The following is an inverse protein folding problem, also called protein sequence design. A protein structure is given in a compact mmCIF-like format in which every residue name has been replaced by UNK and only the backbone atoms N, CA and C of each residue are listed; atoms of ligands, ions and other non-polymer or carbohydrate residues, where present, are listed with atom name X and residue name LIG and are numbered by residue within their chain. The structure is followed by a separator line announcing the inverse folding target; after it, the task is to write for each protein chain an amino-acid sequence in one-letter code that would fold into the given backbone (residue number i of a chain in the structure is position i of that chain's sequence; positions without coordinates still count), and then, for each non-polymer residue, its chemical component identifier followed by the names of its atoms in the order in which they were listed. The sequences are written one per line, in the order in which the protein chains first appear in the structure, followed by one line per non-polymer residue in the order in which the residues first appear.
data_IF_470133392919
#
_entry.id   IF_470133392919
#
_cell.length_a   1.000
_cell.length_b   1.000
_cell.length_c   1.000
_cell.angle_alpha   90.00
_cell.angle_beta   90.00
_cell.angle_gamma   90.00
#
_symmetry.space_group_name_H-M   'P 1'
#
loop_
_entity.id
_entity.type
_entity.pdbx_description
1 polymer ?
#
# COMPACT_ATOMS: atom_id res chain seq x y z
N UNK A 1 -2.56 -18.37 -17.22
CA UNK A 1 -2.49 -18.45 -15.58
C UNK A 1 -1.86 -19.90 -14.64
N UNK A 2 -2.62 -20.97 -15.31
CA UNK A 2 -2.00 -22.52 -14.67
C UNK A 2 -0.92 -22.76 -14.45
N UNK A 3 0.04 -22.32 -15.35
CA UNK A 3 1.63 -22.23 -15.86
C UNK A 3 2.11 -21.74 -14.39
N UNK A 4 1.86 -20.41 -14.47
CA UNK A 4 2.15 -19.04 -13.68
C UNK A 4 2.10 -19.82 -12.18
N UNK A 5 1.16 -20.35 -11.94
CA UNK A 5 0.81 -20.88 -10.41
C UNK A 5 1.47 -22.06 -10.28
N UNK A 6 1.39 -22.68 -11.40
CA UNK A 6 2.77 -24.22 -11.02
C UNK A 6 3.70 -23.63 -10.74
N UNK A 7 4.28 -22.38 -12.00
CA UNK A 7 5.76 -22.29 -11.64
C UNK A 7 6.45 -21.65 -10.22
N UNK A 8 5.42 -20.51 -9.95
CA UNK A 8 5.22 -19.71 -9.01
C UNK A 8 6.41 -18.84 -9.06
N UNK A 9 6.73 -18.11 -7.82
CA UNK A 9 7.83 -17.25 -7.71
C UNK A 9 8.78 -17.59 -6.43
N UNK A 10 10.04 -17.65 -6.65
CA UNK A 10 11.41 -17.62 -5.44
C UNK A 10 10.91 -16.78 -4.78
N UNK A 11 11.43 -16.95 -3.38
CA UNK A 11 11.35 -15.89 -2.00
C UNK A 11 12.53 -16.62 -1.27
N UNK A 12 13.62 -15.30 -1.12
CA UNK A 12 13.96 -15.61 0.05
C UNK A 12 13.74 -15.18 1.27
N UNK A 13 13.69 -16.43 2.02
CA UNK A 13 13.11 -16.14 3.45
C UNK A 13 14.40 -16.03 4.40
N UNK A 14 15.11 -15.67 4.47
CA UNK A 14 16.18 -14.89 5.06
C UNK A 14 16.16 -13.60 5.16
N UNK A 15 15.64 -12.95 4.08
CA UNK A 15 15.66 -11.84 3.46
C UNK A 15 14.05 -11.12 4.52
N UNK A 16 13.32 -11.97 4.32
CA UNK A 16 11.64 -12.02 5.27
C UNK A 16 12.17 -11.44 6.45
N UNK A 17 12.49 -12.85 7.12
CA UNK A 17 13.25 -13.32 8.70
C UNK A 17 14.04 -11.76 9.41
N UNK A 18 15.03 -11.78 8.52
CA UNK A 18 15.59 -10.22 8.95
C UNK A 18 14.71 -8.95 9.03
N UNK A 19 14.38 -8.62 8.11
CA UNK A 19 13.23 -7.38 7.77
C UNK A 19 12.47 -7.53 9.43
N UNK A 20 11.46 -9.39 9.30
CA UNK A 20 10.55 -9.38 10.37
C UNK A 20 11.28 -8.97 11.72
N UNK A 21 12.46 -9.48 12.41
CA UNK A 21 12.89 -8.85 13.36
C UNK A 21 13.60 -7.80 13.72
N UNK A 22 13.39 -6.63 12.52
CA UNK A 22 14.06 -5.43 12.64
C UNK A 22 12.47 -4.97 13.11
N UNK A 23 11.61 -5.09 12.24
CA UNK A 23 10.34 -4.87 12.63
C UNK A 23 9.40 -5.05 13.86
N UNK A 24 9.68 -6.25 14.25
CA UNK A 24 9.08 -6.37 15.71
C UNK A 24 9.92 -5.21 17.05
N UNK A 25 11.26 -5.18 16.73
CA UNK A 25 11.97 -4.09 17.71
C UNK A 25 11.46 -3.30 17.69
N UNK A 26 11.45 -2.63 16.49
CA UNK A 26 10.47 -1.50 15.77
C UNK A 26 8.47 -1.23 16.41
N UNK A 27 8.24 -2.32 16.16
CA UNK A 27 6.88 -2.23 17.19
C UNK A 27 6.94 -1.69 18.23
N UNK A 28 7.74 -3.12 19.34
CA UNK A 28 8.26 -2.86 20.25
C UNK A 28 8.37 -1.35 21.18
N UNK A 29 9.57 -0.54 20.69
CA UNK A 29 9.45 0.50 20.88
C UNK A 29 8.53 1.72 20.42
N UNK A 30 7.75 1.38 19.15
CA UNK A 30 6.80 2.41 19.48
C UNK A 30 5.32 1.78 20.32
N UNK A 31 5.00 1.08 20.44
CA UNK A 31 4.22 0.42 21.73
C UNK A 31 4.58 1.17 23.08
N UNK A 32 5.88 1.13 23.47
CA UNK A 32 6.52 1.67 25.03
C UNK A 32 6.01 3.38 24.65
N UNK A 33 6.07 3.86 23.34
CA UNK A 33 5.58 5.23 23.56
C UNK A 33 4.33 5.60 23.27
N UNK A 34 3.53 4.59 22.76
CA UNK A 34 2.06 4.57 22.86
C UNK A 34 1.69 4.71 24.16
N UNK A 35 2.29 3.27 25.01
CA UNK A 35 1.74 3.57 26.49
C UNK A 35 1.94 5.01 27.23
N UNK A 36 3.58 5.22 26.92
CA UNK A 36 3.89 6.62 27.83
C UNK A 36 3.11 7.25 27.35
N UNK A 37 2.60 7.99 26.58
CA UNK A 37 2.04 9.00 25.86
C UNK A 37 0.02 9.26 26.45
N UNK A 38 -0.32 7.53 26.82
CA UNK A 38 -1.18 7.06 27.01
C UNK A 38 -1.45 6.87 28.39
N UNK A 39 -0.62 7.27 29.26
CA UNK A 39 0.07 6.98 30.79
C UNK A 39 -0.92 5.11 31.43
N UNK A 40 -0.84 4.56 30.73
CA UNK A 40 -1.24 2.83 30.68
C UNK A 40 -1.35 2.02 29.49
N UNK A 41 -1.28 0.62 29.87
CA UNK A 41 -1.01 -0.31 28.95
C UNK A 41 -2.26 -0.71 28.74
N UNK A 42 -2.92 -0.76 27.07
CA UNK A 42 -4.28 -1.73 26.57
C UNK A 42 -3.97 -2.13 25.08
N UNK A 43 -4.50 -2.54 25.15
CA UNK A 43 -4.68 -3.01 23.34
C UNK A 43 -4.53 -1.83 22.10
N UNK A 44 -3.73 -1.92 22.05
CA UNK A 44 -3.60 -0.81 20.61
C UNK A 44 -4.34 -1.18 19.39
N UNK A 45 -4.64 -2.76 19.05
CA UNK A 45 -5.27 -3.19 18.29
C UNK A 45 -7.02 -3.48 18.20
N UNK A 46 -7.38 -2.95 19.71
CA UNK A 46 -8.84 -2.72 19.43
C UNK A 46 -9.13 -1.34 19.35
N UNK A 47 -10.22 -0.81 18.60
CA UNK A 47 -10.42 -0.28 17.88
C UNK A 47 -11.53 1.09 19.35
N UNK A 48 -11.65 -0.22 20.29
CA UNK A 48 -12.70 0.33 21.31
C UNK A 48 -11.86 1.35 22.60
N UNK A 49 -11.08 0.39 22.71
CA UNK A 49 -9.98 0.95 23.95
C UNK A 49 -8.99 1.74 23.38
N UNK A 50 -8.70 2.00 22.33
CA UNK A 50 -7.93 2.79 21.74
C UNK A 50 -9.12 4.33 21.08
N UNK A 51 -10.10 4.21 21.21
CA UNK A 51 -11.13 5.20 21.14
C UNK A 51 -11.08 5.77 22.81
N UNK A 52 -11.50 5.04 23.67
CA UNK A 52 -11.60 5.32 24.78
C UNK A 52 -10.41 6.16 25.46
N UNK A 53 -9.01 5.70 25.07
CA UNK A 53 -7.61 6.59 25.44
C UNK A 53 -8.00 7.68 24.81
N UNK A 54 -7.68 8.06 23.34
CA UNK A 54 -7.34 9.05 22.57
C UNK A 54 -8.71 9.66 23.01
N UNK A 55 -9.97 9.59 23.10
CA UNK A 55 -11.03 11.07 22.75
C UNK A 55 -11.42 10.85 24.43
N UNK A 56 -11.46 9.69 25.44
CA UNK A 56 -12.34 10.28 26.76
C UNK A 56 -11.01 10.48 28.00
N UNK A 57 -9.63 10.14 27.68
CA UNK A 57 -8.64 10.31 28.65
C UNK A 57 -7.73 11.25 28.70
N UNK A 58 -7.85 11.13 27.07
CA UNK A 58 -6.56 12.46 26.47
C UNK A 58 -7.37 13.66 25.49
N UNK A 59 -9.14 13.23 25.68
CA UNK A 59 -9.67 14.56 25.39
C UNK A 59 -9.20 15.25 24.14
N UNK A 60 -8.90 14.16 23.21
CA UNK A 60 -8.31 14.39 21.90
C UNK A 60 -10.08 14.72 21.22
N UNK A 61 -10.10 15.52 20.25
CA UNK A 61 -11.34 16.22 19.32
C UNK A 61 -11.26 14.95 18.67
N UNK A 62 -12.36 13.98 18.65
CA UNK A 62 -13.42 13.13 17.73
C UNK A 62 -14.35 13.59 16.85
N UNK A 63 -14.54 12.91 15.61
CA UNK A 63 -15.47 13.57 14.59
C UNK A 63 -17.04 12.90 14.57
N UNK A 64 -17.55 11.98 14.12
CA UNK A 64 -18.90 11.19 14.52
C UNK A 64 -18.32 9.91 14.95
N UNK A 65 -19.35 9.94 16.08
CA UNK A 65 -19.24 8.40 16.02
C UNK A 65 -19.49 7.11 15.30
N UNK A 66 -19.89 6.11 15.64
CA UNK A 66 -19.77 4.89 14.44
C UNK A 66 -21.67 4.48 15.29
N UNK A 67 -22.13 3.54 14.16
CA UNK A 67 -23.75 3.79 14.45
C UNK A 67 -23.98 3.18 15.76
N UNK A 68 -23.25 2.10 16.51
CA UNK A 68 -23.28 1.31 17.69
C UNK A 68 -22.80 2.06 18.73
N UNK A 69 -22.33 3.70 18.53
CA UNK A 69 -22.29 5.01 19.73
C UNK A 69 -20.35 4.79 20.27
N UNK A 70 -19.86 3.97 19.39
CA UNK A 70 -18.31 4.15 20.07
C UNK A 70 -17.55 4.86 18.82
N UNK A 71 -16.13 5.09 19.24
CA UNK A 71 -15.57 5.87 18.81
C UNK A 71 -14.80 5.25 17.25
N UNK A 72 -14.54 6.61 16.38
CA UNK A 72 -13.83 6.13 14.56
C UNK A 72 -12.67 6.16 14.90
N UNK A 73 -11.77 5.23 15.02
CA UNK A 73 -10.38 5.08 15.00
C UNK A 73 -9.44 4.73 13.84
N UNK A 74 -10.67 5.26 12.74
CA UNK A 74 -10.18 4.52 10.98
C UNK A 74 -8.91 5.59 10.61
N UNK A 75 -8.00 5.42 9.98
CA UNK A 75 -6.83 6.04 9.42
C UNK A 75 -7.38 7.61 8.70
N UNK A 76 -8.28 7.74 8.20
CA UNK A 76 -8.60 8.96 7.93
C UNK A 76 -9.46 9.89 8.94
N UNK A 77 -9.81 9.51 9.89
CA UNK A 77 -9.62 10.16 11.28
C UNK A 77 -8.74 10.90 11.76
N UNK A 78 -7.47 9.59 12.41
CA UNK A 78 -6.49 9.79 12.63
C UNK A 78 -5.27 10.36 12.24
N UNK A 79 -5.34 10.92 10.61
CA UNK A 79 -4.35 11.71 9.96
C UNK A 79 -5.32 13.25 10.15
N UNK A 80 -6.12 13.12 10.93
CA UNK A 80 -6.59 14.92 11.03
C UNK A 80 -5.93 15.14 12.61
N UNK A 81 -5.36 14.18 13.26
CA UNK A 81 -4.88 14.41 14.69
C UNK A 81 -3.17 14.02 14.34
N UNK A 82 -2.88 14.56 13.32
CA UNK A 82 -1.30 13.75 13.56
C UNK A 82 -0.24 15.08 13.93
N UNK A 83 -0.94 16.27 14.69
CA UNK A 83 -0.53 17.27 15.44
C UNK A 83 -0.31 16.66 16.96
N UNK A 84 -0.75 15.46 17.16
CA UNK A 84 -0.90 14.62 18.34
C UNK A 84 0.25 13.66 18.75
N UNK A 85 1.39 13.47 19.04
CA UNK A 85 2.78 12.86 19.23
C UNK A 85 2.24 11.15 19.47
N UNK A 86 0.94 10.94 19.83
CA UNK A 86 0.57 9.93 20.27
C UNK A 86 -0.28 9.10 18.85
N UNK A 87 -0.71 9.82 18.08
CA UNK A 87 -1.66 9.40 17.02
C UNK A 87 -0.61 9.11 15.96
N UNK A 88 0.56 10.26 15.75
CA UNK A 88 1.75 9.79 15.06
C UNK A 88 2.44 7.84 15.16
N UNK A 89 2.63 8.00 16.69
CA UNK A 89 3.04 6.33 17.12
C UNK A 89 1.59 5.64 16.66
N UNK A 90 0.61 5.96 16.67
CA UNK A 90 -0.16 4.52 16.37
C UNK A 90 -0.21 4.26 14.90
N UNK A 91 -0.76 5.49 14.28
CA UNK A 91 -0.45 5.36 12.64
C UNK A 91 0.64 4.50 11.99
N UNK A 92 2.08 4.62 13.06
CA UNK A 92 3.26 4.13 12.62
C UNK A 92 3.21 2.48 13.20
N UNK A 93 2.96 2.20 14.13
CA UNK A 93 2.17 1.28 14.48
C UNK A 93 1.57 0.00 13.66
N UNK A 94 0.44 0.71 13.30
CA UNK A 94 -0.48 -0.23 12.47
C UNK A 94 -0.29 -0.17 11.38
N UNK A 95 0.77 0.77 10.58
CA UNK A 95 1.49 0.63 9.73
C UNK A 95 2.75 -0.84 9.58
N UNK A 96 3.44 -0.58 10.22
CA UNK A 96 4.02 -1.50 10.74
C UNK A 96 3.77 -2.95 10.66
N UNK A 97 2.42 -2.67 12.04
CA UNK A 97 2.27 -4.16 12.14
C UNK A 97 1.19 -4.78 11.16
N UNK A 98 0.49 -4.21 10.48
CA UNK A 98 0.07 -4.72 9.18
C UNK A 98 1.03 -4.93 7.99
N UNK A 99 2.20 -4.51 7.95
CA UNK A 99 2.83 -5.11 7.17
C UNK A 99 4.24 -6.12 7.58
N UNK A 100 4.22 -6.16 8.93
CA UNK A 100 4.87 -7.67 9.78
C UNK A 100 3.89 -8.58 9.32
N UNK A 101 2.50 -8.83 9.92
CA UNK A 101 1.38 -9.71 9.34
C UNK A 101 1.45 -10.13 8.42
N UNK A 102 0.86 -9.00 7.20
CA UNK A 102 0.53 -9.57 6.11
C UNK A 102 1.60 -9.75 5.12
N UNK A 103 2.73 -9.64 4.93
CA UNK A 103 4.01 -9.23 3.53
C UNK A 103 4.99 -9.90 4.33
N UNK A 104 5.25 -10.03 5.78
CA UNK A 104 6.74 -10.95 6.39
C UNK A 104 6.01 -12.38 6.92
N UNK A 105 5.11 -12.55 8.22
CA UNK A 105 4.89 -13.66 8.41
C UNK A 105 3.60 -14.36 7.54
N UNK A 106 2.38 -13.75 7.02
CA UNK A 106 2.08 -13.84 5.71
C UNK A 106 2.30 -14.80 4.99
N UNK A 107 3.42 -14.20 4.48
CA UNK A 107 4.46 -14.85 2.91
C UNK A 107 5.55 -15.63 3.30
N UNK A 108 5.76 -16.09 4.64
CA UNK A 108 7.06 -16.75 5.26
C UNK A 108 5.87 -18.09 5.35
N UNK A 109 4.82 -18.11 5.70
CA UNK A 109 3.67 -18.86 6.01
C UNK A 109 3.26 -20.07 4.34
N UNK A 110 3.08 -18.97 3.56
CA UNK A 110 2.92 -19.47 2.23
C UNK A 110 4.06 -19.89 1.34
N UNK A 111 5.33 -20.17 1.75
CA UNK A 111 6.59 -20.79 1.40
C UNK A 111 6.71 -22.20 0.90
N UNK A 112 6.00 -22.69 -0.11
CA UNK A 112 6.29 -23.83 -0.09
C UNK A 112 7.68 -24.76 -0.02
N UNK A 113 7.59 -26.13 0.06
CA UNK A 113 8.93 -26.53 0.10
C UNK A 113 10.15 -26.63 -1.00
N UNK A 114 9.68 -26.16 -1.82
CA UNK A 114 10.29 -25.63 -3.31
C UNK A 114 11.14 -24.47 -3.40
N UNK A 115 10.90 -23.77 -1.91
CA UNK A 115 11.29 -22.32 -1.75
C UNK A 115 10.97 -21.08 -2.89
N UNK A 116 9.16 -22.04 -3.23
CA UNK A 116 8.64 -20.35 -3.83
C UNK A 116 6.83 -20.54 -3.41
N UNK A 117 6.45 -19.20 -3.58
CA UNK A 117 5.18 -19.05 -3.66
C UNK A 117 4.49 -19.60 -5.02
N UNK A 118 3.06 -19.75 -4.75
CA UNK A 118 2.24 -20.12 -5.84
C UNK A 118 0.85 -19.62 -4.68
N UNK A 119 1.12 -18.09 -5.80
CA UNK A 119 -0.41 -17.73 -5.32
C UNK A 119 -1.67 -17.92 -6.55
N UNK A 120 -2.71 -17.75 -6.45
CA UNK A 120 -3.79 -18.31 -7.12
C UNK A 120 -4.30 -17.01 -7.62
N UNK A 121 -4.34 -17.18 -8.70
CA UNK A 121 -5.48 -16.28 -9.53
C UNK A 121 -6.49 -16.31 -9.84
N UNK A 122 -7.57 -15.42 -9.25
CA UNK A 122 -8.85 -15.66 -9.43
C UNK A 122 -9.84 -13.93 -10.90
N UNK A 123 -10.38 -15.38 -11.80
CA UNK A 123 -10.60 -14.23 -12.86
C UNK A 123 -12.10 -13.42 -12.79
N UNK A 124 -12.73 -14.15 -11.93
CA UNK A 124 -14.26 -13.67 -11.48
C UNK A 124 -14.74 -13.07 -10.49
N UNK A 125 -13.65 -12.44 -9.65
CA UNK A 125 -13.88 -11.91 -8.70
C UNK A 125 -13.59 -10.19 -8.70
N UNK A 126 -13.32 -9.96 -9.65
CA UNK A 126 -13.57 -8.52 -9.32
C UNK A 126 -14.20 -8.14 -10.37
N UNK A 127 -15.26 -6.84 -10.75
CA UNK A 127 -16.47 -6.31 -11.51
C UNK A 127 -15.91 -5.50 -12.93
N UNK A 128 -14.99 -5.55 -12.72
CA UNK A 128 -13.79 -4.48 -13.75
C UNK A 128 -13.33 -5.98 -14.67
N UNK A 129 -13.52 -6.83 -14.12
CA UNK A 129 -12.62 -8.01 -15.18
C UNK A 129 -11.07 -8.39 -15.24
N UNK A 130 -10.31 -7.49 -14.23
CA UNK A 130 -9.10 -7.29 -13.62
C UNK A 130 -8.83 -9.18 -12.84
N UNK A 131 -7.72 -9.79 -12.95
CA UNK A 131 -7.44 -10.58 -12.13
C UNK A 131 -7.28 -9.86 -10.58
N UNK A 132 -7.00 -11.19 -9.86
CA UNK A 132 -7.24 -11.03 -8.42
C UNK A 132 -6.18 -11.76 -8.08
N UNK A 133 -4.87 -11.68 -6.87
CA UNK A 133 -4.49 -12.76 -6.57
C UNK A 133 -4.71 -13.07 -4.97
N UNK A 134 -4.78 -14.63 -4.49
CA UNK A 134 -5.24 -14.71 -3.45
C UNK A 134 -4.05 -15.58 -2.65
N UNK A 135 -4.04 -16.31 -1.82
CA UNK A 135 -3.12 -17.19 -1.16
C UNK A 135 -1.64 -17.30 -1.37
N UNK A 136 -0.51 -16.16 -1.42
CA UNK A 136 -1.09 -15.29 -0.82
C UNK A 136 -1.52 -13.81 -1.77
N UNK A 137 -2.03 -12.47 -1.62
CA UNK A 137 -2.25 -11.56 -2.34
C UNK A 137 -0.81 -11.08 -3.24
N UNK A 138 -0.52 -11.15 -4.16
CA UNK A 138 1.24 -10.59 -4.34
C UNK A 138 0.82 -9.41 -5.36
N UNK A 139 -0.43 -8.88 -5.72
CA UNK A 139 -0.67 -8.04 -6.20
C UNK A 139 -0.89 -6.35 -5.31
N UNK A 140 -0.91 -6.08 -3.80
CA UNK A 140 -0.97 -5.47 -3.03
C UNK A 140 0.09 -5.44 -2.73
N UNK A 141 1.59 -6.09 -2.67
CA UNK A 141 2.80 -5.58 -2.06
C UNK A 141 3.40 -3.85 -2.13
N UNK A 142 3.58 -3.38 -1.00
CA UNK A 142 3.80 -1.78 -1.23
C UNK A 142 4.77 -1.64 -1.85
N UNK A 143 4.63 -0.35 -2.66
CA UNK A 143 5.56 -0.16 -3.32
C UNK A 143 6.85 1.67 -2.66
N UNK A 144 5.63 2.34 -2.18
CA UNK A 144 6.09 3.85 -2.17
C UNK A 144 6.91 4.04 -0.11
N UNK A 145 6.33 3.11 0.21
CA UNK A 145 7.30 2.60 1.41
C UNK A 145 8.66 2.24 1.47
N UNK A 146 9.63 2.26 2.05
CA UNK A 146 10.75 2.12 2.37
C UNK A 146 10.99 0.40 2.44
N UNK A 147 9.77 -0.40 3.29
CA UNK A 147 10.03 -1.61 3.58
C UNK A 147 8.96 -2.29 2.11
N UNK A 148 8.03 -1.66 1.85
CA UNK A 148 7.63 -2.43 0.62
C UNK A 148 8.35 -2.17 -0.60
N UNK A 149 9.25 -1.68 -0.72
CA UNK A 149 11.24 -2.02 -1.49
C UNK A 149 11.66 -3.36 -0.77
N UNK A 150 11.95 -2.83 0.48
CA UNK A 150 12.93 -4.27 1.01
C UNK A 150 12.20 -5.97 0.63
N UNK A 151 10.76 -5.89 1.01
CA UNK A 151 10.07 -7.08 0.76
C UNK A 151 10.07 -7.08 -0.77
N UNK A 152 10.23 -6.60 -1.73
CA UNK A 152 10.82 -6.88 -3.31
C UNK A 152 11.44 -7.22 -3.53
N UNK A 153 12.60 -7.07 -2.23
CA UNK A 153 13.99 -7.41 -2.62
C UNK A 153 14.28 -9.29 -2.22
N UNK A 154 13.02 -9.54 -1.95
CA UNK A 154 12.98 -10.39 -1.21
C UNK A 154 12.76 -11.82 -2.26
N UNK A 155 11.76 -11.60 -3.42
CA UNK A 155 11.33 -12.09 -4.71
C UNK A 155 12.27 -11.87 -5.78
N UNK A 156 13.28 -13.29 -6.08
CA UNK A 156 14.59 -13.58 -6.80
C UNK A 156 14.29 -14.27 -7.65
N UNK A 157 15.24 -14.36 -8.99
CA UNK A 157 14.71 -14.96 -9.87
C UNK A 157 15.20 -16.22 -9.80
N UNK A 158 15.09 -17.38 -10.52
CA UNK A 158 15.62 -18.69 -10.24
C UNK A 158 16.97 -18.59 -10.82
N UNK A 159 17.92 -19.65 -10.78
CA UNK A 159 19.10 -19.76 -10.91
C UNK A 159 19.40 -19.49 -12.76
N UNK A 160 20.09 -18.87 -13.04
CA UNK A 160 20.71 -18.12 -14.87
C UNK A 160 19.37 -17.86 -15.08
N UNK A 161 18.37 -16.87 -14.05
CA UNK A 161 17.17 -16.37 -14.62
C UNK A 161 16.79 -14.42 -14.33
N UNK A 162 16.37 -13.75 -15.10
CA UNK A 162 16.25 -12.48 -14.57
C UNK A 162 14.83 -12.13 -14.50
N UNK A 163 14.54 -11.24 -13.40
CA UNK A 163 12.96 -10.79 -13.03
C UNK A 163 12.79 -9.78 -14.56
N UNK A 164 11.87 -9.99 -15.64
CA UNK A 164 12.05 -8.72 -16.55
C UNK A 164 10.20 -8.08 -15.61
N UNK A 165 10.30 -6.92 -16.18
CA UNK A 165 9.16 -6.24 -15.34
C UNK A 165 9.10 -5.17 -16.67
N UNK A 166 7.63 -5.34 -17.46
CA UNK A 166 7.04 -4.91 -18.42
C UNK A 166 5.76 -4.03 -17.49
N UNK A 167 4.95 -3.52 -18.11
CA UNK A 167 3.55 -2.61 -18.05
C UNK A 167 3.65 -1.55 -19.46
N UNK A 168 1.86 -2.22 -19.74
CA UNK A 168 1.37 -0.81 -20.92
C UNK A 168 1.65 0.48 -19.85
N UNK A 169 1.85 1.44 -20.90
CA UNK A 169 1.95 2.89 -20.46
C UNK A 169 0.51 3.45 -20.50
N UNK A 170 -0.50 3.41 -19.46
CA UNK A 170 -1.59 4.49 -19.09
C UNK A 170 -2.44 3.92 -20.53
N UNK A 171 -2.63 2.65 -20.10
CA UNK A 171 -3.30 1.12 -21.21
C UNK A 171 -4.79 1.49 -21.38
N UNK A 172 -5.21 2.22 -20.16
CA UNK A 172 -6.85 2.31 -19.81
C UNK A 172 -6.89 3.94 -20.26
N UNK A 173 -6.19 4.88 -20.32
CA UNK A 173 -6.51 6.06 -21.15
C UNK A 173 -6.16 5.62 -22.81
N UNK A 174 -5.60 5.04 -23.19
CA UNK A 174 -5.55 5.63 -24.56
C UNK A 174 -6.83 3.91 -25.17
N UNK A 175 -6.84 2.88 -24.28
CA UNK A 175 -8.10 2.89 -24.97
C UNK A 175 -9.65 3.49 -24.76
N UNK A 176 -9.31 4.55 -23.60
CA UNK A 176 -10.48 5.64 -23.55
C UNK A 176 -10.53 6.41 -24.66
N UNK A 177 -9.44 7.20 -25.16
CA UNK A 177 -9.50 8.23 -25.99
C UNK A 177 -9.41 7.22 -27.21
N UNK A 178 -9.13 6.31 -27.77
CA UNK A 178 -9.62 5.65 -29.20
C UNK A 178 -10.68 5.13 -29.20
N UNK A 179 -11.80 4.66 -27.88
CA UNK A 179 -13.09 4.75 -27.72
C UNK A 179 -14.05 6.13 -27.61
N UNK A 180 -13.55 7.00 -26.96
CA UNK A 180 -14.09 8.35 -26.92
C UNK A 180 -14.14 8.54 -28.94
N UNK A 181 -13.02 8.82 -29.33
CA UNK A 181 -12.66 9.84 -30.41
C UNK A 181 -12.44 11.25 -30.45
N UNK A 182 -11.67 11.25 -28.95
CA UNK A 182 -11.15 12.67 -28.11
C UNK A 182 -10.36 13.06 -29.05
N UNK A 183 -9.85 13.89 -30.43
CA UNK A 183 -8.60 14.23 -30.80
C UNK A 183 -7.94 15.02 -29.93
N UNK A 184 -7.70 16.03 -29.48
CA UNK A 184 -6.88 16.32 -28.15
C UNK A 184 -6.42 14.81 -27.13
N UNK A 185 -6.72 14.09 -26.84
CA UNK A 185 -6.58 12.73 -25.85
C UNK A 185 -5.31 11.78 -27.29
N UNK A 186 -5.82 11.92 -28.35
CA UNK A 186 -4.88 10.63 -28.80
C UNK A 186 -4.13 11.52 -29.75
N UNK A 187 -4.25 12.73 -29.96
CA UNK A 187 -3.40 13.51 -30.09
C UNK A 187 -1.84 13.79 -29.59
N UNK A 188 -2.21 13.98 -27.97
CA UNK A 188 -1.43 14.21 -26.99
C UNK A 188 -0.87 12.77 -26.86
N UNK A 189 -1.66 11.44 -26.89
CA UNK A 189 -0.63 10.04 -26.88
C UNK A 189 0.25 9.94 -28.44
N UNK A 190 -0.28 10.45 -29.85
CA UNK A 190 0.51 10.19 -30.76
C UNK A 190 2.00 10.83 -31.09
N UNK A 191 1.42 11.95 -30.02
CA UNK A 191 2.56 13.07 -30.26
C UNK A 191 3.98 12.33 -28.49
N UNK A 192 3.82 11.09 -28.04
CA UNK A 192 4.35 11.36 -26.67
C UNK A 192 4.53 11.70 -25.30
N UNK A 193 3.21 13.24 -25.58
CA UNK A 193 2.79 13.86 -24.19
C UNK A 193 2.12 12.56 -23.17
N UNK A 194 2.56 12.81 -22.05
CA UNK A 194 2.07 12.26 -20.67
C UNK A 194 0.90 12.88 -20.73
N UNK A 195 -0.37 12.37 -20.36
CA UNK A 195 -2.02 13.24 -20.34
C UNK A 195 -1.59 13.62 -19.15
N UNK A 196 -1.36 13.30 -17.66
CA UNK A 196 -0.61 14.14 -16.72
C UNK A 196 -0.24 15.18 -16.48
N UNK A 197 0.53 15.12 -17.42
CA UNK A 197 1.63 16.50 -18.02
C UNK A 197 0.52 17.57 -19.01
N UNK A 198 -0.06 16.93 -20.25
CA UNK A 198 -1.03 17.86 -20.80
C UNK A 198 -1.88 18.07 -20.00
N UNK A 199 -2.61 17.83 -19.01
CA UNK A 199 -4.24 18.13 -18.12
C UNK A 199 -3.21 19.20 -17.12
N UNK A 200 -2.07 18.59 -16.31
CA UNK A 200 -1.55 20.48 -15.83
C UNK A 200 -1.32 21.44 -16.85
N UNK A 201 -1.11 21.50 -17.59
CA UNK A 201 -0.52 22.60 -19.03
C UNK A 201 -1.72 22.98 -18.84
N UNK A 202 -3.20 22.42 -19.29
CA UNK A 202 -4.18 22.77 -19.66
C UNK A 202 -5.16 23.53 -18.32
N UNK A 203 -4.91 22.71 -16.78
CA UNK A 203 -5.39 23.69 -15.51
C UNK A 203 -4.41 25.03 -15.05
N UNK A 204 -3.21 24.89 -14.98
CA UNK A 204 -2.33 25.77 -14.47
C UNK A 204 -1.91 26.63 -15.72
N UNK A 205 -2.41 26.67 -16.47
CA UNK A 205 -1.70 27.54 -17.87
C UNK A 205 -0.49 27.58 -18.06
N UNK A 206 0.20 26.51 -17.95
CA UNK A 206 1.95 26.89 -17.87
C UNK A 206 2.38 25.84 -19.60
N UNK A 207 3.24 26.07 -19.91
CA UNK A 207 3.96 25.03 -20.75
C UNK A 207 4.71 24.03 -19.84
N UNK A 208 5.02 23.32 -21.09
CA UNK A 208 5.26 21.75 -20.49
C UNK A 208 6.40 21.40 -19.55
N UNK A 209 7.41 22.89 -19.91
CA UNK A 209 9.00 22.90 -19.41
C UNK A 209 8.57 23.23 -17.69
N UNK A 210 7.48 23.93 -17.98
CA UNK A 210 6.72 24.61 -16.41
C UNK A 210 5.97 23.66 -15.49
N UNK A 211 5.49 22.54 -15.97
CA UNK A 211 5.17 21.81 -15.59
C UNK A 211 5.74 21.15 -13.74
N UNK A 212 5.58 21.33 -12.97
CA UNK A 212 6.54 20.98 -11.83
C UNK A 212 5.59 19.06 -11.39
N UNK A 213 6.48 18.17 -10.63
CA UNK A 213 6.14 16.87 -10.29
C UNK A 213 4.94 17.30 -9.27
N UNK A 214 4.44 18.17 -8.79
CA UNK A 214 3.02 18.49 -7.97
C UNK A 214 1.94 18.83 -8.63
N UNK A 215 2.14 20.08 -9.29
CA UNK A 215 1.30 20.06 -10.33
C UNK A 215 0.58 18.68 -11.57
N UNK A 216 1.53 18.25 -11.89
CA UNK A 216 1.39 16.89 -12.44
C UNK A 216 0.50 15.94 -11.46
N UNK A 217 1.01 15.64 -10.10
CA UNK A 217 0.42 14.95 -9.15
C UNK A 217 -0.90 15.32 -9.33
N UNK A 218 -1.71 17.11 -9.01
CA UNK A 218 -2.71 16.86 -8.98
C UNK A 218 -3.65 17.35 -9.50
N UNK A 219 -2.97 17.27 -11.22
CA UNK A 219 -4.02 16.88 -12.50
C UNK A 219 -4.41 15.57 -12.54
#
# INVERSE_FOLDING_TARGET
LAKMEIEGIRVDKNILKEMGEEIKIKLELITKDIYNYAGCEFNINSPKQLGEILFEKLNLPYGKKNKSGGYTTDADVLKKLVDYPIVNCILEYRALAKLYSTYIDGMINCISDDGKIHTIYTQTLTRTGRLSSIEPNLQNIPMRSEYGRLIRKAFIPESNSVILSSDYSQIELRIFAHLSGVNDLINAFNEGIDIHTKTAMDIFKVPQEGVTKNMRRQA
#
